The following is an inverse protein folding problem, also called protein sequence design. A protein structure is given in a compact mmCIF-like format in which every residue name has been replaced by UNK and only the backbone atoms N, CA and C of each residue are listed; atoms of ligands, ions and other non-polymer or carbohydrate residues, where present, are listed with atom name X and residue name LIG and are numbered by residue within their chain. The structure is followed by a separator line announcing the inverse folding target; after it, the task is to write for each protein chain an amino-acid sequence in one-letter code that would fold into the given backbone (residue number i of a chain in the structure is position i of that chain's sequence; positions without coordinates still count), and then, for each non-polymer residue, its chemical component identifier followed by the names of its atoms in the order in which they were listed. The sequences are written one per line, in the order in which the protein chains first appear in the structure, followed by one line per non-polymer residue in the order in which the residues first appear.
data_IF_378836233415
#
_entry.id   IF_378836233415
#
_cell.length_a   1.000
_cell.length_b   1.000
_cell.length_c   1.000
_cell.angle_alpha   90.00
_cell.angle_beta   90.00
_cell.angle_gamma   90.00
#
_symmetry.space_group_name_H-M   'P 1'
#
loop_
_entity.id
_entity.type
_entity.pdbx_description
1 polymer ?
#
# COMPACT_ATOMS: atom_id res chain seq x y z
N UNK A 1 -8.89 17.29 -17.52
CA UNK A 1 -8.16 17.48 -18.43
C UNK A 1 -8.34 16.57 -19.71
N UNK A 2 -9.30 17.25 -20.72
CA UNK A 2 -10.29 17.03 -21.75
C UNK A 2 -8.62 16.16 -22.73
N UNK A 3 -8.37 14.74 -22.86
CA UNK A 3 -7.57 14.65 -24.13
C UNK A 3 -8.14 15.03 -25.37
N UNK A 4 -8.64 16.38 -25.90
CA UNK A 4 -8.88 16.58 -27.36
C UNK A 4 -7.34 17.01 -27.99
N UNK A 5 -7.23 15.89 -29.03
CA UNK A 5 -6.18 16.33 -29.59
C UNK A 5 -4.46 15.92 -29.34
N UNK A 6 -3.77 15.94 -30.58
CA UNK A 6 -2.26 15.57 -30.51
C UNK A 6 -1.60 16.39 -29.64
N UNK A 7 -1.61 17.50 -29.32
CA UNK A 7 -0.96 17.85 -28.07
C UNK A 7 -1.75 17.58 -26.44
N UNK A 8 -2.74 16.94 -26.55
CA UNK A 8 -3.27 16.44 -24.55
C UNK A 8 -2.59 15.10 -24.86
N UNK A 9 -2.86 14.21 -26.22
CA UNK A 9 -2.16 12.78 -25.83
C UNK A 9 -0.80 13.16 -25.77
N UNK A 10 0.11 14.09 -26.42
CA UNK A 10 1.52 14.15 -26.25
C UNK A 10 2.00 14.39 -24.90
N UNK A 11 1.27 15.05 -24.11
CA UNK A 11 1.40 14.97 -22.51
C UNK A 11 0.83 13.77 -21.76
N UNK A 12 0.42 13.38 -21.77
CA UNK A 12 0.01 11.98 -21.45
C UNK A 12 1.23 10.94 -22.09
N UNK A 13 2.23 11.11 -23.06
CA UNK A 13 2.76 10.02 -23.70
C UNK A 13 3.93 10.30 -22.84
N UNK A 14 4.57 11.40 -22.38
CA UNK A 14 5.63 11.98 -21.70
C UNK A 14 5.50 12.41 -20.01
N UNK A 15 4.47 11.82 -19.83
CA UNK A 15 4.14 12.28 -17.97
C UNK A 15 5.47 11.15 -17.42
N UNK A 16 5.65 9.84 -18.15
CA UNK A 16 6.66 9.36 -17.24
C UNK A 16 8.48 10.40 -16.78
N UNK A 17 8.13 11.12 -17.85
CA UNK A 17 9.48 12.04 -17.69
C UNK A 17 9.40 12.51 -16.15
N UNK A 18 8.48 13.34 -15.37
CA UNK A 18 8.16 13.85 -13.97
C UNK A 18 8.66 12.60 -12.66
N UNK A 19 8.03 11.61 -13.09
CA UNK A 19 8.33 10.33 -12.32
C UNK A 19 9.80 9.92 -12.52
N UNK A 20 10.26 9.45 -13.80
CA UNK A 20 11.87 9.20 -14.35
C UNK A 20 12.37 10.00 -13.24
N UNK A 21 12.47 11.61 -13.31
CA UNK A 21 12.83 12.50 -12.80
C UNK A 21 12.93 12.39 -11.35
N UNK A 22 12.00 11.83 -10.49
CA UNK A 22 12.01 12.01 -9.11
C UNK A 22 12.37 10.65 -8.61
N UNK A 23 12.19 9.62 -9.14
CA UNK A 23 13.19 8.59 -8.92
C UNK A 23 14.76 9.01 -9.12
N UNK A 24 15.34 9.24 -10.33
CA UNK A 24 16.46 9.77 -10.26
C UNK A 24 17.40 10.56 -8.98
N UNK A 25 16.27 11.32 -8.63
CA UNK A 25 16.39 12.43 -7.42
C UNK A 25 16.86 11.66 -6.08
N UNK A 26 15.51 10.42 -5.90
CA UNK A 26 16.06 9.78 -4.39
C UNK A 26 16.90 8.95 -4.92
N UNK A 27 17.21 7.91 -5.82
CA UNK A 27 18.69 7.04 -6.24
C UNK A 27 19.62 7.96 -5.88
N UNK A 28 20.05 9.73 -6.15
CA UNK A 28 21.05 10.29 -5.90
C UNK A 28 21.11 10.86 -4.87
N UNK A 29 20.09 10.60 -3.57
CA UNK A 29 19.47 10.96 -2.39
C UNK A 29 19.79 12.49 -2.42
N UNK A 30 19.47 13.14 -3.13
CA UNK A 30 19.18 14.83 -3.40
C UNK A 30 18.40 15.71 -2.39
N UNK A 31 17.23 14.57 -1.80
CA UNK A 31 16.99 15.84 -0.36
C UNK A 31 17.72 15.11 0.51
N UNK A 32 18.02 14.44 1.18
CA UNK A 32 18.86 14.04 1.84
C UNK A 32 20.28 14.86 2.24
N UNK A 33 21.03 15.40 0.82
CA UNK A 33 21.96 16.01 0.82
C UNK A 33 21.75 17.62 0.95
N UNK A 34 20.35 18.10 0.53
CA UNK A 34 19.77 19.37 0.00
C UNK A 34 19.77 19.58 2.19
N UNK A 35 19.05 18.79 2.32
CA UNK A 35 18.59 18.85 4.16
C UNK A 35 17.73 20.04 4.49
N UNK A 36 17.83 21.02 5.16
CA UNK A 36 17.45 21.83 5.70
C UNK A 36 18.18 23.30 5.33
N UNK A 37 19.47 22.78 4.47
CA UNK A 37 20.65 23.77 3.66
C UNK A 37 20.09 23.90 2.53
N UNK A 38 20.76 25.78 2.33
CA UNK A 38 20.77 25.95 0.67
C UNK A 38 22.38 25.12 0.04
N UNK A 39 22.02 24.54 -0.83
CA UNK A 39 23.75 24.27 -1.26
C UNK A 39 23.88 24.65 -3.20
N UNK A 40 24.93 24.58 -3.33
CA UNK A 40 25.35 24.97 -4.78
C UNK A 40 25.18 23.57 -5.74
N UNK A 41 25.16 23.52 -7.09
CA UNK A 41 24.95 22.71 -7.71
C UNK A 41 26.70 22.46 -7.71
N UNK A 42 27.61 22.58 -7.38
CA UNK A 42 28.72 22.31 -7.06
C UNK A 42 29.06 21.32 -5.99
N UNK A 43 28.31 22.03 -4.89
CA UNK A 43 28.20 21.04 -3.75
C UNK A 43 27.91 19.75 -3.96
N UNK A 44 26.26 19.44 -4.35
CA UNK A 44 24.98 19.04 -4.95
C UNK A 44 26.15 17.60 -5.81
N UNK A 45 26.74 18.03 -6.75
CA UNK A 45 27.37 16.98 -7.51
C UNK A 45 28.61 16.47 -7.27
N UNK A 46 29.10 16.85 -5.99
CA UNK A 46 30.58 16.54 -5.61
C UNK A 46 29.68 15.28 -4.17
N UNK A 47 28.40 15.38 -3.44
CA UNK A 47 28.09 14.86 -2.58
C UNK A 47 27.32 13.67 -3.16
N UNK A 48 26.54 14.00 -4.38
CA UNK A 48 25.92 12.81 -4.97
C UNK A 48 26.64 11.61 -5.93
N UNK A 49 28.08 12.48 -6.29
CA UNK A 49 29.09 11.30 -7.00
C UNK A 49 28.99 11.98 -8.54
N UNK A 50 28.23 13.34 -8.47
CA UNK A 50 27.81 13.48 -10.61
C UNK A 50 28.25 14.59 -11.09
N UNK A 51 28.13 14.69 -12.65
CA UNK A 51 28.54 15.42 -13.16
C UNK A 51 27.87 17.32 -12.43
N UNK A 52 28.34 18.15 -12.43
CA UNK A 52 27.75 19.29 -12.14
C UNK A 52 27.10 19.79 -13.32
N UNK A 53 26.64 19.54 -14.73
CA UNK A 53 26.34 19.62 -15.84
C UNK A 53 24.57 19.07 -15.79
N UNK A 54 24.74 17.90 -15.57
CA UNK A 54 23.55 16.57 -14.80
C UNK A 54 22.94 17.31 -13.86
N UNK A 55 24.00 17.16 -12.56
CA UNK A 55 23.21 17.95 -11.47
C UNK A 55 22.68 19.12 -11.95
N UNK A 56 23.08 20.02 -12.57
CA UNK A 56 22.18 21.68 -12.69
C UNK A 56 21.00 21.17 -13.50
N UNK A 57 21.15 20.50 -14.11
CA UNK A 57 19.90 20.34 -15.03
C UNK A 57 18.95 19.29 -14.20
N UNK A 58 18.94 18.54 -13.57
CA UNK A 58 18.09 17.49 -12.46
C UNK A 58 17.97 19.12 -12.02
N UNK A 59 18.06 19.96 -10.90
CA UNK A 59 17.90 20.72 -9.47
C UNK A 59 16.75 21.50 -10.51
N UNK A 60 17.60 21.98 -11.66
CA UNK A 60 16.75 23.39 -12.11
C UNK A 60 15.33 22.91 -12.75
N UNK A 61 14.89 21.21 -13.05
CA UNK A 61 14.48 20.85 -13.37
C UNK A 61 12.78 20.30 -12.18
N UNK A 62 13.54 19.64 -10.92
CA UNK A 62 12.82 20.19 -9.57
C UNK A 62 12.31 21.20 -9.11
N UNK A 63 13.26 22.14 -9.37
CA UNK A 63 13.15 23.58 -9.44
C UNK A 63 11.61 24.21 -9.99
N UNK A 64 11.85 23.91 -10.98
CA UNK A 64 10.67 24.27 -12.44
C UNK A 64 9.23 23.48 -12.04
N UNK A 65 8.79 22.35 -11.21
CA UNK A 65 8.08 21.36 -10.86
C UNK A 65 7.35 21.72 -9.50
N UNK A 66 8.64 22.97 -8.95
CA UNK A 66 7.91 23.51 -7.61
C UNK A 66 8.59 22.71 -6.60
N UNK A 67 9.67 21.63 -6.54
CA UNK A 67 9.53 20.52 -5.43
C UNK A 67 10.97 21.58 -4.47
N UNK A 68 12.10 21.79 -5.32
CA UNK A 68 13.04 23.01 -5.32
C UNK A 68 12.74 24.70 -4.60
N UNK A 69 13.50 25.33 -4.31
CA UNK A 69 13.40 26.41 -4.47
C UNK A 69 14.98 27.06 -4.77
N UNK A 70 14.97 27.92 -5.84
CA UNK A 70 16.29 28.27 -6.10
C UNK A 70 16.47 29.60 -6.22
N UNK A 71 17.58 30.11 -5.34
CA UNK A 71 17.75 31.38 -4.97
C UNK A 71 19.22 31.97 -5.39
N UNK A 72 19.09 32.41 -6.57
CA UNK A 72 20.60 32.91 -7.06
C UNK A 72 21.51 31.68 -7.34
N UNK A 73 22.22 31.32 -7.22
CA UNK A 73 23.13 30.18 -7.69
C UNK A 73 22.56 28.79 -6.61
N UNK A 74 21.78 28.79 -5.71
CA UNK A 74 21.64 28.02 -4.46
C UNK A 74 20.45 27.33 -4.82
N UNK A 75 20.41 25.86 -4.33
CA UNK A 75 18.86 25.06 -4.19
C UNK A 75 18.79 25.13 -2.61
N UNK A 76 17.31 24.68 -2.54
CA UNK A 76 17.03 24.52 -1.03
C UNK A 76 15.51 23.54 -1.60
N UNK A 77 15.71 22.52 -0.53
CA UNK A 77 14.37 21.73 -0.60
C UNK A 77 13.34 22.34 0.38
N UNK A 78 12.07 22.10 -0.28
CA UNK A 78 10.65 22.76 0.26
C UNK A 78 10.29 22.09 1.65
N UNK A 79 10.10 22.54 2.74
CA UNK A 79 9.80 22.08 4.12
C UNK A 79 8.63 20.33 4.00
N UNK A 80 8.04 20.57 3.27
CA UNK A 80 6.60 19.32 3.19
C UNK A 80 7.52 18.58 2.06
N UNK A 81 8.54 18.89 1.30
CA UNK A 81 9.38 17.62 0.58
C UNK A 81 10.32 17.49 1.12
N UNK A 82 11.25 18.01 1.60
CA UNK A 82 12.23 17.76 2.44
C UNK A 82 11.21 16.66 3.70
N UNK A 83 10.50 17.14 4.13
CA UNK A 83 9.57 15.95 5.55
C UNK A 83 9.17 14.32 4.35
N UNK A 84 9.29 14.27 3.39
CA UNK A 84 8.30 13.01 2.72
C UNK A 84 9.52 12.53 2.19
N UNK A 85 11.18 13.10 1.90
CA UNK A 85 11.68 12.60 0.82
C UNK A 85 13.17 12.43 1.51
N UNK A 86 13.57 13.36 2.62
CA UNK A 86 15.16 13.13 3.31
C UNK A 86 14.53 11.78 4.61
N UNK A 87 15.83 10.71 3.92
CA UNK A 87 16.01 9.46 4.64
C UNK A 87 15.91 9.69 6.25
N UNK A 88 16.39 10.44 7.10
CA UNK A 88 15.95 10.87 8.80
C UNK A 88 15.20 11.78 8.84
N UNK A 89 13.97 11.77 7.56
CA UNK A 89 12.39 12.17 8.25
C UNK A 89 12.01 11.07 8.93
N UNK A 90 11.01 10.97 9.93
CA UNK A 90 9.80 9.66 10.70
C UNK A 90 8.95 9.90 9.49
N UNK A 91 8.53 10.73 8.95
CA UNK A 91 7.62 10.95 7.87
C UNK A 91 7.49 10.56 6.49
N UNK A 92 9.41 10.22 6.40
CA UNK A 92 9.68 9.93 4.65
C UNK A 92 9.00 8.97 4.28
N UNK A 93 8.91 8.81 2.99
CA UNK A 93 7.89 7.77 1.43
C UNK A 93 9.14 6.91 0.73
N UNK A 94 10.42 7.00 1.42
CA UNK A 94 11.41 7.01 0.19
C UNK A 94 10.86 5.26 -0.05
N UNK A 95 10.25 4.27 0.58
CA UNK A 95 10.09 2.77 0.32
C UNK A 95 8.86 2.63 -0.71
N UNK A 96 7.64 3.67 -0.39
CA UNK A 96 6.95 4.14 -1.23
C UNK A 96 7.11 4.19 -2.99
N UNK A 97 8.17 5.54 -2.67
CA UNK A 97 8.79 5.93 -3.87
C UNK A 97 9.93 4.91 -4.98
N UNK A 98 10.66 3.98 -3.82
CA UNK A 98 11.51 2.83 -4.42
C UNK A 98 10.32 1.80 -5.12
N UNK A 99 9.44 1.38 -4.50
CA UNK A 99 7.93 0.36 -4.63
C UNK A 99 7.79 1.18 -6.25
N UNK A 100 6.91 2.35 -6.33
CA UNK A 100 7.09 2.70 -7.59
C UNK A 100 7.42 2.67 -8.49
N UNK A 101 8.68 2.86 -8.59
CA UNK A 101 9.62 2.46 -9.60
C UNK A 101 9.70 1.31 -9.92
N UNK A 102 10.07 0.23 -8.91
CA UNK A 102 10.24 -0.87 -9.17
C UNK A 102 8.74 -1.59 -9.99
N UNK A 103 7.68 -1.28 -9.84
CA UNK A 103 6.41 -1.46 -10.56
C UNK A 103 6.76 -0.77 -11.98
N UNK A 104 6.76 0.49 -12.05
CA UNK A 104 7.58 1.45 -13.41
C UNK A 104 8.36 0.20 -14.50
N UNK A 105 9.29 -0.48 -13.66
CA UNK A 105 9.90 -1.56 -14.86
C UNK A 105 8.80 -2.77 -15.41
N UNK A 106 7.55 -3.21 -14.09
CA UNK A 106 7.06 -4.30 -14.85
C UNK A 106 5.93 -3.39 -15.85
N UNK A 107 5.72 -2.42 -15.58
CA UNK A 107 4.92 -1.89 -16.49
C UNK A 107 4.91 -1.76 -17.70
N UNK A 108 6.64 -1.33 -18.18
CA UNK A 108 7.11 -1.90 -19.11
C UNK A 108 7.13 -3.50 -19.93
N UNK A 109 6.62 -4.28 -19.81
CA UNK A 109 6.07 -5.44 -19.96
C UNK A 109 4.38 -5.22 -20.17
N UNK A 110 3.28 -4.72 -20.10
CA UNK A 110 2.03 -4.56 -19.93
C UNK A 110 1.49 -5.01 -21.18
N UNK A 111 2.05 -4.43 -22.28
CA UNK A 111 1.40 -5.43 -23.46
C UNK A 111 1.36 -6.80 -23.41
N UNK A 112 2.61 -7.54 -22.62
CA UNK A 112 3.13 -8.74 -22.86
C UNK A 112 2.13 -9.42 -21.55
N UNK A 113 1.77 -8.84 -20.89
CA UNK A 113 1.21 -9.23 -19.53
C UNK A 113 -0.23 -9.11 -19.77
N UNK A 114 -1.12 -8.86 -20.52
CA UNK A 114 -2.60 -8.31 -21.72
C UNK A 114 -2.50 -9.86 -22.48
N UNK A 115 -1.50 -9.52 -23.00
CA UNK A 115 -1.79 -11.44 -23.98
C UNK A 115 -2.20 -12.09 -23.37
N UNK A 116 -1.15 -12.37 -21.86
CA UNK A 116 -1.11 -13.25 -21.13
C UNK A 116 -2.46 -13.56 -20.34
N UNK A 117 -3.15 -12.80 -19.47
CA UNK A 117 -3.92 -12.26 -18.52
C UNK A 117 -3.06 -12.81 -17.89
N UNK A 118 -1.99 -12.38 -17.31
CA UNK A 118 -1.40 -12.65 -16.06
C UNK A 118 0.02 -11.37 -16.12
N UNK A 119 0.85 -10.99 -14.55
CA UNK A 119 1.92 -10.81 -14.77
C UNK A 119 2.98 -11.51 -14.81
N UNK A 120 4.08 -10.71 -15.33
CA UNK A 120 5.61 -11.84 -15.70
C UNK A 120 6.41 -10.99 -14.51
N UNK A 121 7.25 -12.16 -14.38
CA UNK A 121 7.59 -12.06 -13.07
C UNK A 121 7.59 -11.89 -11.36
N UNK A 122 6.42 -12.11 -11.11
CA UNK A 122 5.29 -11.87 -10.14
C UNK A 122 5.89 -12.88 -8.53
N UNK A 123 5.95 -12.52 -7.80
CA UNK A 123 6.36 -13.05 -6.40
C UNK A 123 7.27 -12.82 -5.90
N UNK A 124 8.01 -12.34 -6.80
CA UNK A 124 9.35 -11.61 -5.92
C UNK A 124 9.60 -11.16 -4.64
N UNK A 125 8.78 -10.51 -4.22
CA UNK A 125 8.39 -9.35 -2.52
C UNK A 125 8.27 -10.84 -1.81
N UNK A 126 7.98 -12.64 -2.48
CA UNK A 126 7.74 -13.38 -1.41
C UNK A 126 9.23 -14.24 -1.37
N UNK A 127 9.97 -13.80 -1.93
CA UNK A 127 11.41 -14.72 -2.20
C UNK A 127 12.95 -14.07 -1.89
N UNK A 128 12.60 -12.14 -1.66
CA UNK A 128 13.58 -11.56 -1.58
C UNK A 128 13.41 -10.72 -0.73
N UNK A 129 13.86 -10.99 0.18
CA UNK A 129 14.18 -10.46 2.23
C UNK A 129 14.55 -8.77 1.89
N UNK A 130 14.97 -8.33 1.15
CA UNK A 130 15.63 -6.91 0.94
C UNK A 130 14.44 -6.07 0.36
N UNK A 131 13.65 -6.57 -1.04
CA UNK A 131 12.52 -6.28 -1.47
C UNK A 131 11.42 -6.37 -0.68
N UNK A 132 11.12 -7.28 -0.33
CA UNK A 132 10.04 -7.86 1.09
C UNK A 132 9.93 -6.81 2.07
N UNK A 133 11.03 -6.49 2.73
CA UNK A 133 11.44 -5.02 3.55
C UNK A 133 10.67 -3.68 3.21
N UNK A 134 11.41 -3.51 1.89
CA UNK A 134 11.56 -2.36 1.52
C UNK A 134 9.36 -2.20 0.89
N UNK A 135 8.92 -3.08 0.28
CA UNK A 135 7.58 -3.54 0.06
C UNK A 135 7.14 -3.33 1.33
N UNK A 136 6.69 -3.81 2.64
CA UNK A 136 6.34 -3.71 4.21
C UNK A 136 6.38 -2.34 4.13
N UNK A 137 7.66 -1.76 4.33
CA UNK A 137 7.85 0.12 4.25
C UNK A 137 6.77 0.51 3.55
N UNK A 138 7.08 0.62 2.06
CA UNK A 138 6.16 0.91 1.58
C UNK A 138 4.62 0.73 2.21
N UNK A 139 4.34 -0.51 2.23
CA UNK A 139 2.68 -0.35 2.54
C UNK A 139 2.29 0.40 4.48
N UNK A 140 3.31 0.83 4.95
CA UNK A 140 3.33 1.26 6.41
C UNK A 140 3.19 2.71 5.85
N UNK A 141 4.15 2.99 5.07
CA UNK A 141 4.33 4.54 5.01
C UNK A 141 2.98 4.93 3.85
N UNK A 142 2.18 4.39 3.08
CA UNK A 142 0.80 4.79 2.47
C UNK A 142 0.09 4.02 3.35
N UNK A 143 -0.17 2.98 3.73
CA UNK A 143 -1.37 2.53 4.74
C UNK A 143 -1.80 3.33 6.03
N UNK A 144 -0.85 3.76 6.48
CA UNK A 144 -1.41 4.33 8.24
C UNK A 144 -2.11 5.23 8.11
N UNK A 145 -2.30 6.13 7.46
CA UNK A 145 -3.44 7.37 7.36
C UNK A 145 -4.93 6.61 7.57
N UNK A 146 -4.89 5.40 6.54
CA UNK A 146 -6.38 4.95 6.78
C UNK A 146 -6.28 4.17 7.50
N UNK A 147 -5.25 3.47 8.15
CA UNK A 147 -5.68 2.53 9.61
C UNK A 147 -5.95 3.34 10.58
N UNK A 148 -5.67 4.76 10.45
CA UNK A 148 -5.77 5.60 11.72
C UNK A 148 -7.28 6.01 11.29
N UNK A 149 -7.45 6.40 10.32
CA UNK A 149 -9.19 6.89 9.77
C UNK A 149 -10.08 5.23 10.15
N UNK A 150 -9.56 4.18 9.73
CA UNK A 150 -10.28 3.27 10.19
C UNK A 150 -10.86 2.90 11.76
N UNK A 151 -9.70 3.13 12.32
CA UNK A 151 -9.69 3.27 13.89
C UNK A 151 -10.69 4.17 14.41
N UNK A 152 -10.80 5.27 14.10
CA UNK A 152 -11.49 6.40 14.15
C UNK A 152 -12.84 6.10 14.27
N UNK A 153 -13.41 5.82 12.83
CA UNK A 153 -14.49 5.51 12.37
C UNK A 153 -15.27 4.55 13.05
N UNK A 154 -14.70 3.41 13.48
CA UNK A 154 -15.72 1.84 13.98
C UNK A 154 -15.71 1.97 15.71
N UNK A 155 -16.63 1.83 15.99
CA UNK A 155 -16.21 1.85 17.73
C UNK A 155 -15.92 0.19 17.76
N UNK A 156 -14.69 0.28 18.36
CA UNK A 156 -14.14 -1.59 18.99
C UNK A 156 -14.59 -1.25 20.36
N UNK A 157 -15.09 -0.59 21.72
CA UNK A 157 -15.15 -0.43 22.58
C UNK A 157 -15.53 -1.99 23.22
N UNK A 158 -15.97 -2.09 22.71
CA UNK A 158 -16.67 -3.66 23.24
C UNK A 158 -16.14 -5.24 23.15
N UNK A 159 -15.17 -4.41 22.04
CA UNK A 159 -14.04 -5.71 20.72
C UNK A 159 -13.20 -5.72 21.98
N UNK A 160 -12.60 -7.66 21.29
CA UNK A 160 -11.24 -7.58 22.77
C UNK A 160 -10.33 -8.64 21.76
N UNK A 161 -10.29 -8.64 20.41
CA UNK A 161 -9.52 -9.71 19.43
C UNK A 161 -9.70 -9.79 18.19
N UNK A 162 -8.83 -9.11 17.53
CA UNK A 162 -8.63 -8.45 16.37
C UNK A 162 -8.03 -9.37 15.42
N UNK A 163 -8.28 -10.09 14.11
CA UNK A 163 -7.10 -10.86 13.20
C UNK A 163 -7.00 -9.96 12.07
N UNK A 164 -5.59 -9.57 12.07
CA UNK A 164 -5.59 -8.27 10.90
C UNK A 164 -4.83 -9.44 9.72
N UNK A 165 -5.48 -9.97 8.54
CA UNK A 165 -5.47 -10.79 7.78
C UNK A 165 -4.63 -10.17 6.17
N UNK A 166 -3.67 -10.62 6.27
CA UNK A 166 -2.85 -9.82 5.62
C UNK A 166 -2.13 -8.53 5.73
N UNK A 167 -1.96 -8.49 6.89
CA UNK A 167 -1.62 -7.30 7.93
C UNK A 167 -0.81 -6.88 7.79
N UNK A 168 0.41 -7.19 7.36
CA UNK A 168 1.63 -6.76 6.34
C UNK A 168 2.69 -5.96 7.50
N UNK A 169 2.94 -5.11 7.86
CA UNK A 169 3.37 -4.35 8.87
C UNK A 169 2.65 -4.10 9.98
N UNK A 170 1.44 -4.35 9.89
CA UNK A 170 0.43 -4.69 11.58
C UNK A 170 0.52 -3.06 11.56
N UNK A 171 0.09 -2.61 10.43
CA UNK A 171 0.14 -0.58 10.64
C UNK A 171 -1.50 -0.83 11.34
N UNK A 172 -2.95 -1.27 10.56
CA UNK A 172 -3.88 -1.46 11.07
C UNK A 172 -4.35 -1.61 12.60
N UNK A 173 -3.70 -2.96 13.05
CA UNK A 173 -3.48 -3.52 14.21
C UNK A 173 -2.89 -2.43 14.96
N UNK A 174 -1.88 -1.75 14.95
CA UNK A 174 -1.32 -0.64 15.48
C UNK A 174 -2.11 0.42 15.94
N UNK A 175 -2.57 0.89 14.47
CA UNK A 175 -3.44 2.15 14.97
C UNK A 175 -4.88 1.74 15.48
N UNK A 176 -5.26 0.71 15.64
CA UNK A 176 -6.55 0.18 16.38
C UNK A 176 -6.59 0.02 18.02
N UNK A 177 -5.12 -0.48 18.16
CA UNK A 177 -4.89 -1.18 19.61
C UNK A 177 -4.42 0.44 20.10
N UNK A 178 -3.99 1.44 19.84
CA UNK A 178 -3.19 2.66 20.21
C UNK A 178 -4.66 3.46 20.52
N UNK A 179 -5.92 3.07 19.96
CA UNK A 179 -7.05 3.71 20.28
C UNK A 179 -8.02 2.90 21.62
N UNK A 180 -7.70 1.81 21.17
CA UNK A 180 -8.64 1.18 22.13
C UNK A 180 -7.57 -0.11 22.90
N UNK A 181 -6.65 0.53 23.99
CA UNK A 181 -5.94 -0.05 24.78
C UNK A 181 -6.01 -1.55 25.19
N UNK A 182 -7.81 -1.72 25.92
CA UNK A 182 -7.81 -2.94 26.29
C UNK A 182 -8.03 -4.38 24.76
N UNK A 183 -7.60 -4.54 23.55
CA UNK A 183 -7.73 -5.06 22.59
C UNK A 183 -6.45 -5.57 22.70
N UNK A 184 -5.73 -6.94 21.95
CA UNK A 184 -5.40 -7.47 21.33
C UNK A 184 -5.54 -8.05 20.26
N UNK A 185 -4.45 -8.15 19.38
CA UNK A 185 -4.86 -8.16 17.35
C UNK A 185 -3.77 -9.60 16.75
N UNK A 186 -4.21 -10.09 16.21
CA UNK A 186 -2.91 -11.39 15.28
C UNK A 186 -2.84 -10.98 13.95
N UNK A 187 -1.40 -10.93 13.80
CA UNK A 187 -1.03 -10.79 12.31
C UNK A 187 -1.33 -11.62 11.33
N UNK A 188 -1.54 -11.72 10.74
CA UNK A 188 -1.53 -13.16 9.51
C UNK A 188 -0.65 -13.35 8.34
N UNK A 189 0.20 -13.53 8.31
CA UNK A 189 0.96 -13.03 7.15
C UNK A 189 1.98 -13.48 6.41
N UNK A 190 2.47 -13.86 5.39
CA UNK A 190 3.27 -14.71 4.85
C UNK A 190 4.94 -14.88 5.78
N UNK A 191 5.88 -16.21 6.15
CA UNK A 191 6.66 -16.05 7.11
C UNK A 191 7.96 -14.64 7.16
N UNK A 192 8.14 -14.57 5.71
CA UNK A 192 8.92 -13.39 5.04
C UNK A 192 7.89 -12.12 5.63
N UNK A 193 6.92 -11.67 5.49
CA UNK A 193 6.14 -10.27 5.44
C UNK A 193 6.63 -10.42 7.76
N UNK A 194 6.25 -11.68 8.00
CA UNK A 194 6.14 -11.72 9.88
C UNK A 194 7.53 -11.04 10.14
N UNK A 195 8.62 -11.53 9.76
CA UNK A 195 9.89 -10.89 9.91
C UNK A 195 9.91 -9.18 10.22
N UNK A 196 9.45 -8.75 8.65
CA UNK A 196 8.99 -7.32 8.76
C UNK A 196 8.38 -6.76 10.07
N UNK A 197 7.11 -7.28 9.32
CA UNK A 197 5.92 -7.25 10.98
C UNK A 197 6.19 -6.98 12.40
N UNK A 198 7.21 -7.91 12.89
CA UNK A 198 7.73 -7.66 14.37
C UNK A 198 8.63 -6.36 14.20
N UNK A 199 9.51 -5.83 13.46
CA UNK A 199 10.22 -4.42 13.31
C UNK A 199 9.38 -3.13 14.01
N UNK A 200 8.13 -3.52 13.06
CA UNK A 200 6.66 -2.22 13.27
C UNK A 200 5.93 -2.63 14.75
N UNK A 201 6.05 -3.67 14.93
CA UNK A 201 5.00 -3.69 16.20
C UNK A 201 6.00 -3.52 17.23
N UNK A 202 7.68 -3.88 16.99
CA UNK A 202 8.70 -3.66 18.55
C UNK A 202 8.68 -1.92 18.30
N UNK A 203 8.77 -1.40 17.19
CA UNK A 203 8.85 0.34 17.28
C UNK A 203 7.73 0.82 17.59
N UNK A 204 6.33 0.57 17.50
CA UNK A 204 5.48 0.92 18.34
C UNK A 204 5.23 0.52 19.63
N UNK A 205 6.02 -0.47 20.30
CA UNK A 205 5.59 -0.67 21.84
C UNK A 205 4.50 -1.62 21.92
N UNK A 206 4.13 -2.58 20.82
CA UNK A 206 3.02 -3.39 20.86
C UNK A 206 3.28 -5.06 21.10
N UNK A 207 4.71 -5.03 21.24
CA UNK A 207 5.01 -7.07 21.73
C UNK A 207 4.14 -7.46 22.28
N UNK A 208 3.47 -7.10 23.28
CA UNK A 208 2.99 -7.22 24.29
C UNK A 208 1.45 -7.75 23.53
N UNK A 209 0.73 -7.43 22.67
CA UNK A 209 -0.02 -6.97 22.14
C UNK A 209 -0.90 -7.24 21.15
N UNK A 210 0.24 -7.48 20.39
CA UNK A 210 0.12 -8.16 18.66
C UNK A 210 0.86 -9.39 18.89
N UNK A 211 0.35 -10.49 18.29
CA UNK A 211 1.15 -11.85 18.29
C UNK A 211 1.01 -11.81 16.61
N UNK A 212 1.84 -12.96 15.78
CA UNK A 212 1.87 -12.43 14.37
C UNK A 212 1.83 -14.39 14.41
N UNK A 213 1.41 -14.55 13.02
CA UNK A 213 1.32 -15.79 12.43
C UNK A 213 1.39 -16.26 11.18
N UNK A 214 2.64 -16.79 10.63
CA UNK A 214 3.72 -17.11 9.46
C UNK A 214 2.53 -17.72 8.86
N UNK A 215 1.26 -18.22 7.95
CA UNK A 215 0.86 -18.55 6.86
C UNK A 215 0.64 -17.74 5.46
N UNK A 216 0.51 -18.69 4.61
CA UNK A 216 -0.04 -18.12 3.71
C UNK A 216 -1.72 -18.49 2.99
N UNK A 217 -2.20 -17.19 2.77
CA UNK A 217 -3.47 -17.09 3.09
C UNK A 217 -4.24 -18.14 1.64
N UNK A 218 -3.42 -18.44 0.79
CA UNK A 218 -4.23 -18.71 -0.85
C UNK A 218 -3.56 -20.14 -0.63
N UNK A 219 -2.54 -20.45 0.05
CA UNK A 219 -1.88 -21.93 -0.26
C UNK A 219 -2.06 -23.29 0.67
N UNK A 220 -1.57 -22.33 2.24
CA UNK A 220 -2.29 -23.38 3.26
C UNK A 220 -3.21 -23.79 2.97
N UNK A 221 -3.99 -25.30 2.90
CA UNK A 221 -4.86 -25.92 3.02
C UNK A 221 -6.01 -25.37 4.56
N UNK A 222 -5.17 -25.46 5.36
CA UNK A 222 -5.75 -24.90 6.84
C UNK A 222 -4.61 -23.90 7.83
N UNK A 223 -5.68 -23.19 8.32
CA UNK A 223 -5.02 -22.17 9.27
C UNK A 223 -4.19 -22.62 10.70
N UNK A 224 -3.20 -22.89 10.94
CA UNK A 224 -2.84 -22.91 12.70
C UNK A 224 -3.11 -21.31 13.39
N UNK A 225 -4.28 -20.71 13.64
CA UNK A 225 -4.85 -20.14 13.63
C UNK A 225 -5.84 -20.01 14.85
N UNK A 226 -5.59 -19.91 15.78
CA UNK A 226 -6.91 -19.82 17.33
C UNK A 226 -8.31 -18.98 16.48
N UNK A 227 -9.68 -19.47 17.11
CA UNK A 227 -10.34 -19.40 17.05
C UNK A 227 -10.94 -18.10 17.73
N UNK A 228 -12.50 -17.85 18.07
CA UNK A 228 -12.50 -16.61 18.56
C UNK A 228 -12.28 -14.89 18.61
N UNK A 229 -12.24 -14.73 17.28
CA UNK A 229 -11.81 -13.16 16.89
C UNK A 229 -13.51 -12.73 17.07
N UNK A 230 -13.45 -11.46 17.62
CA UNK A 230 -14.84 -10.45 17.42
C UNK A 230 -14.66 -9.51 16.63
N UNK A 231 -13.58 -9.50 15.98
CA UNK A 231 -12.57 -8.39 14.70
C UNK A 231 -12.12 -9.04 13.73
N UNK A 232 -12.46 -8.86 12.54
CA UNK A 232 -11.41 -8.80 11.67
C UNK A 232 -11.54 -8.05 10.19
N UNK A 233 -10.20 -8.02 10.12
CA UNK A 233 -9.84 -7.26 9.18
C UNK A 233 -9.00 -7.76 8.04
N UNK A 234 -9.63 -7.66 6.54
CA UNK A 234 -9.14 -7.81 5.58
C UNK A 234 -9.05 -6.51 4.70
N UNK A 235 -7.88 -5.94 4.60
CA UNK A 235 -7.58 -4.58 3.77
C UNK A 235 -6.21 -4.98 2.66
N UNK A 236 -6.50 -4.62 1.76
CA UNK A 236 -6.11 -4.83 0.35
C UNK A 236 -5.01 -6.09 0.14
N UNK A 237 -6.00 -7.32 0.57
CA UNK A 237 -5.79 -8.88 0.02
C UNK A 237 -6.28 -9.20 -0.68
N UNK A 238 -7.63 -9.07 -1.28
CA UNK A 238 -8.42 -9.91 -1.78
C UNK A 238 -8.39 -9.74 -3.41
N UNK A 239 -7.33 -8.33 -3.83
CA UNK A 239 -7.29 -8.18 -4.76
C UNK A 239 -5.78 -8.89 -6.02
N UNK A 240 -5.32 -9.49 -4.70
CA UNK A 240 -4.19 -10.17 -4.82
C UNK A 240 -4.34 -11.48 -6.27
N UNK A 241 -5.64 -12.11 -5.78
CA UNK A 241 -6.08 -13.29 -5.96
C UNK A 241 -6.97 -13.43 -7.00
N UNK A 242 -7.69 -14.33 -7.70
CA UNK A 242 -8.56 -14.76 -8.36
C UNK A 242 -9.90 -15.03 -7.56
N UNK A 243 -10.78 -14.88 -8.11
CA UNK A 243 -12.31 -14.85 -7.57
C UNK A 243 -12.46 -16.35 -6.83
N UNK A 244 -12.17 -17.35 -7.08
CA UNK A 244 -12.43 -18.51 -6.54
C UNK A 244 -11.46 -18.72 -5.51
N UNK A 245 -10.28 -18.47 -5.25
CA UNK A 245 -9.27 -18.46 -4.43
C UNK A 245 -9.63 -17.45 -2.74
N UNK A 246 -10.45 -16.31 -3.53
CA UNK A 246 -10.78 -15.06 -2.64
C UNK A 246 -11.63 -15.75 -1.51
N UNK A 247 -13.42 -16.45 -2.72
CA UNK A 247 -14.04 -17.32 -2.04
C UNK A 247 -13.50 -18.57 -1.15
N UNK A 248 -12.71 -19.09 -1.31
CA UNK A 248 -12.36 -20.31 0.05
C UNK A 248 -11.63 -19.68 0.44
N UNK A 249 -11.10 -18.63 0.50
CA UNK A 249 -10.53 -17.56 1.30
C UNK A 249 -11.27 -17.21 2.35
N UNK A 250 -12.10 -16.43 2.27
CA UNK A 250 -13.36 -15.95 2.94
C UNK A 250 -13.97 -17.15 3.79
N UNK A 251 -14.24 -18.16 3.30
CA UNK A 251 -14.92 -19.70 3.99
C UNK A 251 -14.11 -19.88 5.15
N UNK A 252 -13.01 -20.32 5.01
CA UNK A 252 -11.86 -20.51 6.00
C UNK A 252 -11.43 -19.46 7.19
N UNK A 253 -11.72 -17.98 6.95
CA UNK A 253 -11.59 -16.77 7.68
C UNK A 253 -12.65 -16.74 8.60
N UNK A 254 -14.41 -17.09 7.90
CA UNK A 254 -15.35 -16.84 8.42
C UNK A 254 -15.67 -17.99 9.44
N UNK A 255 -14.66 -19.02 9.26
CA UNK A 255 -15.18 -19.71 10.54
C UNK A 255 -14.03 -19.58 12.14
N UNK A 256 -13.08 -18.34 11.73
CA UNK A 256 -11.96 -18.27 12.94
C UNK A 256 -12.94 -17.05 13.45
N UNK A 257 -14.35 -16.52 13.07
CA UNK A 257 -15.05 -15.22 13.41
C UNK A 257 -15.99 -15.79 14.75
N UNK A 258 -16.26 -15.34 15.87
CA UNK A 258 -16.52 -15.49 16.33
C UNK A 258 -18.80 -15.19 16.15
N UNK A 259 -19.64 -15.44 16.73
CA UNK A 259 -21.20 -15.49 16.51
C UNK A 259 -21.26 -13.89 17.05
N UNK A 260 -21.62 -12.91 16.43
CA UNK A 260 -21.73 -11.46 16.41
C UNK A 260 -20.49 -10.87 16.63
N UNK A 261 -19.65 -11.79 15.90
CA UNK A 261 -18.27 -10.77 15.42
C UNK A 261 -18.60 -9.90 13.86
N UNK A 262 -17.66 -9.61 13.59
CA UNK A 262 -17.36 -8.12 12.41
C UNK A 262 -16.13 -8.79 11.75
N UNK A 263 -16.69 -8.76 10.17
CA UNK A 263 -15.63 -8.72 9.13
C UNK A 263 -15.41 -7.62 8.40
N UNK A 264 -14.44 -6.89 8.76
CA UNK A 264 -14.10 -5.73 7.91
C UNK A 264 -13.33 -6.10 6.42
N UNK A 265 -13.65 -5.49 5.18
CA UNK A 265 -13.38 -5.89 4.48
C UNK A 265 -12.93 -4.16 3.29
N UNK A 266 -11.31 -4.02 3.25
CA UNK A 266 -10.95 -2.51 3.20
C UNK A 266 -9.79 -2.85 1.75
N UNK A 267 -10.99 -2.67 0.72
CA UNK A 267 -10.50 -2.72 -0.64
C UNK A 267 -10.67 -1.47 -1.70
N UNK A 268 -9.66 -1.72 -3.19
CA UNK A 268 -10.02 -0.85 -3.49
C UNK A 268 -11.45 -1.53 -5.07
N UNK A 269 -12.25 -0.88 -4.29
CA UNK A 269 -13.75 -1.75 -5.30
C UNK A 269 -13.90 -1.03 -6.61
N UNK A 270 -14.34 -1.37 -7.77
CA UNK A 270 -14.73 -1.31 -8.86
C UNK A 270 -16.00 -1.46 -9.49
N UNK A 271 -16.56 -0.04 -10.00
CA UNK A 271 -18.15 -0.01 -10.33
C UNK A 271 -17.50 -0.36 -12.19
N UNK A 272 -17.92 -1.60 -12.46
CA UNK A 272 -17.31 -2.36 -14.11
C UNK A 272 -18.03 -1.56 -15.10
N UNK A 273 -19.40 -0.50 -14.83
CA UNK A 273 -20.14 0.19 -15.67
C UNK A 273 -19.83 1.24 -15.58
N UNK A 274 -19.26 2.26 -14.37
CA UNK A 274 -18.11 3.17 -14.89
C UNK A 274 -17.21 3.74 -13.58
N UNK A 275 -16.03 2.63 -14.37
CA UNK A 275 -14.81 2.72 -13.18
C UNK A 275 -14.22 4.47 -13.47
N UNK A 276 -13.58 4.28 -11.92
CA UNK A 276 -12.56 6.12 -12.07
C UNK A 276 -11.49 5.48 -12.24
N UNK A 277 -11.02 6.54 -13.37
CA UNK A 277 -9.23 6.13 -13.89
C UNK A 277 -8.50 5.47 -12.68
N UNK A 278 -8.88 6.06 -11.50
CA UNK A 278 -7.94 5.36 -10.54
C UNK A 278 -8.11 4.08 -10.66
N UNK A 279 -9.29 3.44 -10.05
CA UNK A 279 -9.65 2.02 -9.95
C UNK A 279 -9.55 0.98 -11.53
N UNK A 280 -9.44 1.46 -12.23
CA UNK A 280 -9.44 1.06 -13.38
C UNK A 280 -7.87 0.99 -13.88
N UNK A 281 -7.38 1.99 -13.55
CA UNK A 281 -5.51 1.61 -13.65
C UNK A 281 -5.07 1.11 -12.34
N UNK A 282 -5.41 0.78 -11.07
CA UNK A 282 -5.25 0.14 -9.94
C UNK A 282 -5.70 -1.73 -10.65
N UNK A 283 -6.47 -1.78 -11.06
CA UNK A 283 -7.18 -3.19 -11.34
C UNK A 283 -5.84 -3.53 -12.50
N UNK A 284 -5.35 -2.57 -13.63
CA UNK A 284 -4.43 -3.13 -14.86
C UNK A 284 -3.39 -3.28 -13.72
N UNK A 285 -2.93 -2.51 -13.19
CA UNK A 285 -1.37 -2.66 -11.76
C UNK A 285 -1.56 -4.08 -11.41
N UNK A 286 -2.81 -4.80 -10.81
CA UNK A 286 -2.74 -6.13 -10.55
C UNK A 286 -2.94 -7.27 -11.33
N UNK A 287 -3.10 -7.30 -12.34
CA UNK A 287 -2.83 -7.96 -14.26
C UNK A 287 -0.81 -7.58 -14.05
N UNK A 288 -0.19 -6.46 -13.42
CA UNK A 288 0.79 -6.70 -13.87
C UNK A 288 1.50 -7.30 -12.93
N UNK A 289 1.29 -7.11 -11.73
CA UNK A 289 1.80 -7.76 -10.73
C UNK A 289 1.64 -8.86 -9.89
N UNK A 290 0.61 -9.23 -10.78
CA UNK A 290 0.19 -10.22 -9.81
C UNK A 290 -0.48 -11.77 -11.25
N UNK A 291 -0.83 -12.82 -10.54
CA UNK A 291 -0.78 -14.47 -11.45
C UNK A 291 -2.58 -14.20 -11.59
N UNK A 292 -3.08 -13.75 -10.98
CA UNK A 292 -4.67 -13.72 -11.13
C UNK A 292 -5.63 -12.41 -10.75
N UNK A 293 -4.96 -11.59 -10.35
CA UNK A 293 -5.52 -10.43 -8.95
C UNK A 293 -5.64 -9.34 -9.72
N UNK A 294 -7.30 -8.69 -9.50
CA UNK A 294 -8.00 -7.58 -9.72
C UNK A 294 -8.24 -7.12 -8.92
N UNK A 295 -8.97 -5.91 -9.33
CA UNK A 295 -10.15 -5.28 -8.84
C UNK A 295 -11.44 -6.09 -8.13
N UNK A 296 -11.98 -6.18 -7.47
CA UNK A 296 -13.68 -6.67 -7.48
C UNK A 296 -14.64 -5.53 -7.01
N UNK A 297 -15.86 -5.90 -7.47
CA UNK A 297 -17.10 -5.20 -6.95
C UNK A 297 -17.09 -5.34 -5.71
N UNK A 298 -18.19 -4.30 -4.83
CA UNK A 298 -19.21 -5.06 -3.90
C UNK A 298 -19.80 -6.33 -3.93
N UNK A 299 -20.68 -5.94 -4.92
CA UNK A 299 -21.34 -7.27 -5.77
C UNK A 299 -20.86 -8.75 -5.09
N UNK A 300 -19.62 -8.69 -5.92
CA UNK A 300 -18.85 -10.00 -5.65
C UNK A 300 -18.32 -10.09 -4.65
N UNK A 301 -17.37 -9.37 -3.74
CA UNK A 301 -17.02 -9.50 -2.48
C UNK A 301 -18.49 -9.68 -1.81
N UNK A 302 -19.51 -8.93 -2.08
CA UNK A 302 -20.95 -9.26 -1.14
C UNK A 302 -20.89 -10.67 -1.34
N UNK A 303 -21.24 -11.46 -2.61
CA UNK A 303 -21.78 -12.29 -2.55
C UNK A 303 -20.60 -13.54 -2.03
N UNK A 304 -19.40 -13.65 -1.85
CA UNK A 304 -18.38 -14.45 -0.82
C UNK A 304 -18.69 -14.34 0.62
N UNK A 305 -18.75 -13.07 0.86
CA UNK A 305 -19.35 -13.57 2.28
C UNK A 305 -20.69 -13.55 2.82
N UNK A 306 -21.81 -13.61 1.76
CA UNK A 306 -22.91 -14.47 2.39
C UNK A 306 -23.00 -15.40 1.96
N UNK A 307 -21.88 -16.31 1.07
CA UNK A 307 -21.72 -17.75 1.10
C UNK A 307 -21.06 -18.26 2.09
N UNK A 308 -19.94 -17.63 2.63
CA UNK A 308 -19.49 -18.19 3.61
C UNK A 308 -20.51 -17.81 4.94
N UNK A 309 -21.57 -17.65 4.82
CA UNK A 309 -22.71 -17.54 6.09
C UNK A 309 -23.07 -16.13 6.67
N UNK A 310 -22.21 -14.96 6.32
CA UNK A 310 -22.41 -13.94 6.94
C UNK A 310 -23.41 -13.13 6.70
N UNK A 311 -23.65 -12.40 7.50
CA UNK A 311 -24.98 -10.92 7.47
C UNK A 311 -24.78 -9.66 7.32
N UNK A 312 -25.84 -9.06 7.18
CA UNK A 312 -25.92 -7.63 7.47
C UNK A 312 -24.47 -7.00 6.36
N UNK A 313 -24.47 -7.74 5.21
CA UNK A 313 -23.44 -6.76 4.38
C UNK A 313 -23.78 -5.75 3.51
N UNK A 314 -22.86 -4.02 4.34
CA UNK A 314 -23.04 -3.45 3.74
C UNK A 314 -21.72 -2.86 3.37
N UNK A 315 -22.00 -1.79 2.64
CA UNK A 315 -20.70 -0.66 2.16
C UNK A 315 -21.37 0.46 3.37
N UNK A 316 -19.38 0.48 3.70
CA UNK A 316 -19.28 1.89 4.72
C UNK A 316 -18.66 3.18 3.87
N UNK A 317 -19.85 4.34 3.80
CA UNK A 317 -19.32 5.86 3.71
C UNK A 317 -18.80 6.54 4.70
N UNK A 318 -17.81 7.48 4.19
CA UNK A 318 -17.70 8.48 4.65
C UNK A 318 -16.07 8.43 5.79
N UNK A 319 -15.24 7.36 5.29
CA UNK A 319 -14.27 7.11 6.38
C UNK A 319 -13.13 7.52 4.86
N UNK A 320 -13.20 7.61 3.52
CA UNK A 320 -12.42 7.87 2.84
C UNK A 320 -13.23 8.85 1.77
N UNK A 321 -12.64 9.35 1.08
CA UNK A 321 -12.72 10.22 -0.35
C UNK A 321 -13.53 9.25 -1.49
N UNK A 322 -13.63 8.30 -1.74
CA UNK A 322 -14.19 6.88 -2.73
C UNK A 322 -14.49 5.92 -1.81
N UNK A 323 -15.39 5.85 -1.54
CA UNK A 323 -16.00 4.10 -0.92
C UNK A 323 -14.82 3.57 -1.49
N UNK A 324 -14.63 2.56 -0.19
CA UNK A 324 -13.53 1.61 0.12
C UNK A 324 -13.54 0.30 1.11
N UNK A 325 -14.54 0.38 1.75
CA UNK A 325 -15.13 -0.61 2.73
C UNK A 325 -16.72 -0.92 2.56
N UNK A 326 -16.22 -2.59 2.96
CA UNK A 326 -17.83 -3.51 2.96
C UNK A 326 -17.60 -4.29 4.47
N UNK A 327 -18.24 -3.73 5.10
CA UNK A 327 -18.98 -4.75 6.55
C UNK A 327 -19.57 -5.80 6.18
N UNK A 328 -19.87 -7.18 7.06
CA UNK A 328 -20.61 -8.08 7.22
C UNK A 328 -20.31 -9.01 8.93
N UNK A 329 -21.15 -9.35 9.42
CA UNK A 329 -21.72 -9.77 10.92
C UNK A 329 -21.80 -11.77 10.61
N UNK A 330 -21.23 -11.96 11.49
CA UNK A 330 -21.63 -13.26 11.67
C UNK A 330 -22.51 -13.50 12.36
N UNK A 331 -23.36 -14.23 12.18
CA UNK A 331 -25.10 -14.37 13.11
C UNK A 331 -24.59 -15.51 14.46
#
# INVERSE_FOLDING_TARGET
MTAAGWPGLLGRLRAYQESELLFAAVELDMFTHLGDAACTVEELAVLAGASTRGMRMLLDALSAMGLLVKQDDRYACRQEISALLTCHSPENKLNAVRLIRHGSEQWRKLAECVRQGSGIDTGRFVHDAELNRSFIGAMHEIGFANASAIAAHFDFSSRKRLLDVGGGPASYSIAILQRYPHMCATVADLPLTIEASQEYIARYGMQNRIDTVPVDLYRDAAFDIDTGYDVMLISNVLHMAGSEENGALIDKLAQLLDAGGMMIVHESFIDYAAPTVERAMFSLHMLVATDGGQCYSYGEVGEWLAAAGLRDICPVEGVFEQPSLLVAVKP
#
